data_IF_011916495389
#
_entry.id   IF_011916495389
#
_cell.length_a   1.000
_cell.length_b   1.000
_cell.length_c   1.000
_cell.angle_alpha   90.00
_cell.angle_beta   90.00
_cell.angle_gamma   90.00
#
_symmetry.space_group_name_H-M   'P 1'
#
loop_
_entity.id
_entity.type
_entity.pdbx_description
1 polymer ?
#
# COMPACT_ATOMS: atom_id res chain seq x y z
N UNK A 1 -61.32 27.86 21.39
CA UNK A 1 -60.57 27.87 20.34
C UNK A 1 -59.09 28.83 20.64
N UNK A 2 -58.27 27.93 20.92
CA UNK A 2 -57.35 27.24 19.42
C UNK A 2 -56.77 28.19 18.92
N UNK A 3 -55.42 28.51 19.39
CA UNK A 3 -54.73 28.89 17.84
C UNK A 3 -53.43 29.08 18.57
N UNK A 4 -52.04 28.04 19.29
CA UNK A 4 -50.90 27.66 18.27
C UNK A 4 -50.01 28.70 18.00
N UNK A 5 -48.86 28.17 18.52
CA UNK A 5 -46.96 28.73 18.80
C UNK A 5 -46.67 28.30 17.40
N UNK A 6 -46.05 30.08 16.57
CA UNK A 6 -45.66 29.72 15.95
C UNK A 6 -43.93 29.20 15.82
N UNK A 7 -43.70 28.26 16.30
CA UNK A 7 -42.21 28.07 16.49
C UNK A 7 -41.28 28.41 15.13
N UNK A 8 -40.30 29.00 15.55
CA UNK A 8 -39.53 29.51 14.13
C UNK A 8 -38.44 28.09 14.57
N UNK A 9 -38.20 26.85 13.69
CA UNK A 9 -37.20 25.95 13.62
C UNK A 9 -37.25 25.55 12.52
N UNK A 10 -37.48 26.02 11.21
CA UNK A 10 -37.35 25.33 9.66
C UNK A 10 -36.17 25.54 9.26
N UNK A 11 -35.22 25.05 9.94
CA UNK A 11 -33.88 24.79 9.55
C UNK A 11 -33.71 23.16 8.71
N UNK A 12 -33.91 23.15 7.28
CA UNK A 12 -33.59 21.84 6.95
C UNK A 12 -32.54 21.01 7.53
N UNK A 13 -32.83 19.85 7.94
CA UNK A 13 -31.79 18.76 8.42
C UNK A 13 -31.08 18.83 7.10
N UNK A 14 -29.94 18.81 6.69
CA UNK A 14 -28.78 18.78 5.81
C UNK A 14 -28.97 17.07 6.22
N UNK A 15 -29.51 16.06 5.75
CA UNK A 15 -28.75 14.30 5.55
C UNK A 15 -27.28 14.44 4.62
N UNK A 16 -26.19 14.38 5.44
CA UNK A 16 -25.01 14.48 4.80
C UNK A 16 -25.56 12.86 4.27
N UNK A 17 -25.22 12.72 3.19
CA UNK A 17 -25.30 11.50 2.31
C UNK A 17 -25.18 9.95 3.28
N UNK A 18 -26.15 9.22 3.94
CA UNK A 18 -25.74 8.13 4.25
C UNK A 18 -24.48 7.13 3.24
N UNK A 19 -23.77 6.78 3.71
CA UNK A 19 -22.71 6.10 3.08
C UNK A 19 -21.70 6.51 2.36
N UNK A 20 -21.19 7.66 2.60
CA UNK A 20 -19.38 7.60 2.33
C UNK A 20 -18.88 6.27 2.71
N UNK A 21 -19.02 5.12 2.42
CA UNK A 21 -18.09 3.83 1.82
C UNK A 21 -17.13 4.16 1.60
N UNK A 22 -16.33 4.18 2.82
CA UNK A 22 -14.71 4.54 2.73
C UNK A 22 -14.12 3.34 2.09
N UNK A 23 -13.72 3.11 0.61
CA UNK A 23 -13.22 1.65 -0.21
C UNK A 23 -12.23 1.87 0.48
N UNK A 24 -12.07 0.74 1.18
CA UNK A 24 -11.01 0.03 1.83
C UNK A 24 -9.44 0.12 0.44
N UNK A 25 -8.55 0.82 0.66
CA UNK A 25 -7.53 1.09 -0.03
C UNK A 25 -7.02 0.25 -0.63
N UNK A 26 -6.47 0.06 -1.89
CA UNK A 26 -5.61 -1.26 -2.72
C UNK A 26 -4.16 -1.54 -1.50
N UNK A 27 -4.08 -2.89 -1.59
CA UNK A 27 -2.87 -3.12 -0.77
C UNK A 27 -1.60 -2.89 -1.97
N UNK A 28 -0.42 -2.09 -0.91
CA UNK A 28 0.44 -1.75 -1.38
C UNK A 28 1.57 -2.49 -1.89
N UNK A 29 2.29 -3.05 -3.00
CA UNK A 29 3.31 -3.97 -2.91
C UNK A 29 4.76 -3.45 -3.80
N UNK A 30 5.84 -3.63 -2.54
CA UNK A 30 7.05 -3.15 -3.65
C UNK A 30 7.54 -4.08 -4.50
N UNK A 31 8.12 -3.91 -5.70
CA UNK A 31 9.06 -4.29 -6.23
C UNK A 31 9.85 -3.94 -6.40
N UNK A 32 11.10 -5.15 -5.70
CA UNK A 32 12.19 -4.17 -5.87
C UNK A 32 13.45 -5.30 -6.85
N UNK A 33 13.71 -4.67 -7.58
CA UNK A 33 14.41 -5.48 -8.68
C UNK A 33 15.56 -4.65 -9.74
N UNK A 34 16.36 -5.24 -10.37
CA UNK A 34 16.96 -4.00 -11.11
C UNK A 34 16.47 -4.49 -12.39
N UNK A 35 15.98 -4.91 -13.14
CA UNK A 35 15.59 -5.35 -14.03
C UNK A 35 14.24 -5.07 -14.44
N UNK A 36 14.37 -3.82 -15.10
CA UNK A 36 12.65 -3.25 -15.66
C UNK A 36 11.43 -3.96 -16.13
N UNK A 37 12.11 -5.20 -17.15
CA UNK A 37 10.99 -6.02 -17.46
C UNK A 37 10.45 -6.45 -16.29
N UNK A 38 10.96 -7.06 -14.90
CA UNK A 38 10.29 -8.30 -14.03
C UNK A 38 9.37 -7.09 -13.54
N UNK A 39 9.02 -5.67 -13.50
CA UNK A 39 8.59 -5.10 -12.92
C UNK A 39 7.49 -4.84 -13.50
N UNK A 40 7.63 -5.27 -15.37
CA UNK A 40 5.92 -4.92 -16.09
C UNK A 40 5.44 -6.05 -16.03
N UNK A 41 6.19 -7.14 -16.15
CA UNK A 41 5.37 -8.46 -16.22
C UNK A 41 5.60 -8.58 -14.68
N UNK A 42 5.91 -8.46 -13.51
CA UNK A 42 4.65 -8.64 -12.49
C UNK A 42 3.91 -8.22 -12.05
N UNK A 43 3.61 -6.42 -12.37
CA UNK A 43 2.29 -5.95 -12.63
C UNK A 43 1.35 -6.34 -13.35
N UNK A 44 1.93 -6.69 -14.44
CA UNK A 44 0.93 -7.44 -15.75
C UNK A 44 0.09 -8.33 -14.74
N UNK A 45 0.99 -9.38 -14.53
CA UNK A 45 0.77 -11.09 -14.00
C UNK A 45 -0.49 -10.86 -12.80
N UNK A 46 0.02 -9.77 -12.14
CA UNK A 46 -0.41 -9.31 -10.58
C UNK A 46 -1.74 -8.48 -10.94
N UNK A 47 -1.87 -7.75 -12.12
CA UNK A 47 -3.15 -6.52 -11.73
C UNK A 47 -4.48 -6.81 -11.67
N UNK A 48 -4.51 -8.00 -11.80
CA UNK A 48 -6.09 -8.93 -11.89
C UNK A 48 -6.49 -9.32 -10.33
N UNK A 49 -5.21 -9.39 -9.47
CA UNK A 49 -5.76 -9.96 -8.31
C UNK A 49 -6.02 -9.20 -7.21
N UNK A 50 -7.14 -9.51 -6.65
CA UNK A 50 -8.14 -9.63 -5.44
C UNK A 50 -7.64 -10.15 -4.10
N UNK A 51 -7.35 -9.18 -3.27
CA UNK A 51 -7.21 -10.21 -1.72
C UNK A 51 -7.99 -9.53 -1.05
N UNK A 52 -8.83 -10.01 -0.11
CA UNK A 52 -10.38 -9.59 0.37
C UNK A 52 -11.24 -8.41 0.21
N UNK A 53 -11.35 -8.65 -1.26
CA UNK A 53 -12.19 -7.91 -2.27
C UNK A 53 -11.15 -6.19 -2.39
N UNK A 54 -9.97 -6.17 -2.16
CA UNK A 54 -9.02 -5.01 -2.54
C UNK A 54 -7.95 -5.67 -3.46
N UNK A 55 -7.85 -4.75 -4.12
CA UNK A 55 -6.76 -4.56 -5.20
C UNK A 55 -5.42 -4.70 -4.94
N UNK A 56 -4.25 -4.51 -6.13
CA UNK A 56 -3.06 -4.22 -5.33
C UNK A 56 -2.57 -3.11 -6.06
N UNK A 57 -2.13 -2.21 -5.58
CA UNK A 57 -0.95 -1.16 -5.83
C UNK A 57 0.63 -1.50 -6.14
N UNK A 58 1.49 -1.03 -7.09
CA UNK A 58 2.55 -1.23 -7.00
C UNK A 58 3.22 0.01 -6.84
N UNK A 59 4.44 -0.15 -6.17
CA UNK A 59 5.86 0.78 -5.76
C UNK A 59 6.57 0.11 -6.40
N UNK A 60 7.52 0.76 -7.23
CA UNK A 60 8.72 0.16 -7.57
C UNK A 60 9.94 0.42 -7.22
N UNK A 61 10.88 -0.11 -6.77
CA UNK A 61 12.58 0.35 -6.63
C UNK A 61 13.14 -0.94 -7.57
N UNK A 62 14.48 -0.13 -8.11
CA UNK A 62 15.23 -0.59 -8.64
C UNK A 62 16.76 -1.01 -7.68
N UNK A 63 16.94 -0.20 -6.41
CA UNK A 63 17.69 -0.44 -5.94
C UNK A 63 17.91 -0.72 -4.62
N UNK A 64 18.41 -1.11 -3.96
CA UNK A 64 18.36 -0.89 -2.32
C UNK A 64 18.64 -0.01 -1.76
N UNK A 65 19.06 1.07 -2.36
CA UNK A 65 18.95 2.59 -1.66
C UNK A 65 17.36 3.20 -1.43
N UNK A 66 16.85 3.12 -2.88
CA UNK A 66 15.50 3.65 -3.54
C UNK A 66 14.30 2.51 -2.64
N UNK A 67 14.69 1.41 -2.58
CA UNK A 67 13.75 0.97 -1.95
C UNK A 67 13.24 0.80 -0.02
N UNK A 68 14.66 1.40 0.38
CA UNK A 68 14.80 1.89 1.82
C UNK A 68 14.10 3.27 1.58
N UNK A 69 14.47 4.14 0.45
CA UNK A 69 13.43 5.69 1.56
C UNK A 69 11.62 5.12 0.90
N UNK A 70 11.51 4.74 -0.39
CA UNK A 70 10.56 3.95 -0.61
C UNK A 70 9.30 2.80 1.06
N UNK A 71 10.38 2.04 1.70
CA UNK A 71 9.85 2.17 2.28
C UNK A 71 9.56 2.94 3.90
N UNK A 72 10.37 4.04 4.24
CA UNK A 72 10.25 5.23 4.81
C UNK A 72 9.29 6.31 4.41
N UNK A 73 8.52 6.32 3.19
CA UNK A 73 7.67 6.96 2.78
C UNK A 73 6.42 6.17 2.92
N UNK A 74 6.33 4.92 2.81
CA UNK A 74 4.89 3.95 3.05
C UNK A 74 5.43 2.90 3.83
N UNK A 75 5.05 3.31 4.91
CA UNK A 75 4.75 2.33 5.86
C UNK A 75 3.55 1.17 5.60
N UNK A 76 2.71 1.66 5.14
CA UNK A 76 1.80 0.55 4.80
C UNK A 76 2.13 -0.15 3.67
N UNK A 77 3.48 -0.26 3.35
CA UNK A 77 3.70 -1.70 2.25
C UNK A 77 3.39 -3.05 2.99
N UNK A 78 2.07 -3.83 1.96
CA UNK A 78 1.52 -4.40 3.02
C UNK A 78 2.74 -5.67 2.49
N UNK A 79 3.32 -6.31 1.31
CA UNK A 79 4.53 -6.90 0.81
C UNK A 79 5.36 -6.49 0.05
N UNK A 80 6.64 -6.64 0.01
CA UNK A 80 8.29 -6.73 -0.56
C UNK A 80 8.00 -8.06 -1.87
N UNK A 81 8.04 -7.53 -2.80
CA UNK A 81 8.93 -8.69 -3.57
C UNK A 81 10.20 -8.68 -3.74
N UNK A 82 11.06 -9.24 -3.66
CA UNK A 82 12.27 -8.80 -3.62
C UNK A 82 13.66 -9.89 -4.39
N UNK A 83 14.16 -9.12 -5.30
CA UNK A 83 15.58 -9.86 -5.45
C UNK A 83 16.66 -10.11 -4.72
N UNK A 84 16.96 -11.05 -4.28
CA UNK A 84 18.80 -11.37 -3.59
C UNK A 84 20.40 -10.61 -4.14
N UNK A 85 19.64 -11.08 -5.45
CA UNK A 85 20.99 -10.14 -6.19
C UNK A 85 20.49 -9.03 -7.04
N UNK A 86 21.64 -7.81 -6.51
CA UNK A 86 21.46 -6.65 -7.72
C UNK A 86 22.72 -5.94 -8.03
N UNK A 87 23.11 -5.08 -7.12
CA UNK A 87 24.33 -4.10 -7.09
C UNK A 87 25.10 -5.05 -6.52
N UNK A 88 24.46 -5.81 -5.55
CA UNK A 88 25.67 -7.04 -4.97
C UNK A 88 24.95 -8.29 -4.66
N UNK A 89 25.59 -9.14 -4.72
CA UNK A 89 25.21 -11.16 -4.86
C UNK A 89 24.26 -11.02 -2.88
N UNK A 90 24.36 -10.04 -2.16
CA UNK A 90 23.68 -10.36 -1.16
C UNK A 90 22.71 -8.73 -0.89
N UNK A 91 22.78 -8.09 -1.40
CA UNK A 91 22.15 -6.60 -1.86
C UNK A 91 20.34 -6.95 -1.03
N UNK A 92 19.59 -8.16 -1.39
CA UNK A 92 18.29 -7.87 -0.95
C UNK A 92 18.48 -8.50 0.52
N UNK A 93 19.54 -9.51 0.53
CA UNK A 93 19.38 -9.89 2.04
C UNK A 93 19.92 -8.58 3.19
N UNK A 94 20.86 -7.65 2.66
CA UNK A 94 21.37 -6.22 3.66
C UNK A 94 20.03 -5.47 4.02
N UNK A 95 19.20 -5.78 2.79
CA UNK A 95 17.48 -4.73 2.84
C UNK A 95 17.04 -5.51 3.72
N UNK A 96 16.42 -6.86 3.64
CA UNK A 96 15.71 -7.63 4.70
C UNK A 96 16.38 -7.04 6.08
N UNK A 97 17.57 -7.76 6.32
CA UNK A 97 18.33 -7.01 8.04
C UNK A 97 17.66 -5.65 8.47
N UNK A 98 18.13 -4.84 6.72
CA UNK A 98 17.46 -3.15 7.37
C UNK A 98 16.08 -3.09 8.01
N UNK A 99 15.41 -3.51 7.12
CA UNK A 99 14.13 -3.84 7.36
C UNK A 99 13.30 -4.53 8.70
N UNK A 100 13.68 -5.25 8.93
CA UNK A 100 13.81 -5.97 10.14
C UNK A 100 14.31 -5.49 11.71
N UNK A 101 15.76 -5.41 11.43
CA UNK A 101 16.45 -4.79 12.71
C UNK A 101 16.61 -2.89 12.92
N UNK A 102 16.62 -2.71 11.88
CA UNK A 102 16.67 -0.70 11.85
C UNK A 102 15.63 -0.42 11.39
N UNK A 103 14.52 -0.59 10.83
CA UNK A 103 13.13 -0.41 10.61
C UNK A 103 12.26 -1.13 11.72
N UNK A 104 12.21 -2.17 12.17
CA UNK A 104 11.74 -2.82 13.07
C UNK A 104 10.63 -3.37 12.39
N UNK A 105 10.51 -2.93 11.32
CA UNK A 105 8.92 -3.53 10.52
C UNK A 105 8.90 -4.84 10.27
N UNK A 106 7.97 -5.63 11.56
CA UNK A 106 7.67 -7.35 11.16
C UNK A 106 6.81 -7.24 10.65
N UNK A 107 5.54 -6.59 10.50
CA UNK A 107 4.48 -6.79 9.66
C UNK A 107 4.51 -7.07 8.16
N UNK A 108 5.31 -6.10 7.47
CA UNK A 108 5.54 -6.35 5.99
C UNK A 108 6.11 -7.90 5.30
N UNK A 109 5.01 -8.34 4.58
CA UNK A 109 5.96 -9.80 3.98
C UNK A 109 7.22 -9.32 2.91
N UNK A 110 8.10 -9.71 3.39
CA UNK A 110 9.08 -10.26 2.31
C UNK A 110 8.78 -11.86 1.54
N UNK A 111 8.87 -11.55 0.37
CA UNK A 111 8.63 -12.69 -0.61
C UNK A 111 10.15 -12.19 -1.56
N UNK A 112 11.04 -13.64 -0.86
CA UNK A 112 12.62 -13.52 -2.24
C UNK A 112 11.99 -14.44 -3.20
N UNK A 113 12.83 -13.58 -4.39
CA UNK A 113 13.14 -14.30 -5.83
C UNK A 113 14.42 -14.80 -6.09
N UNK A 114 14.75 -15.84 -6.51
CA UNK A 114 15.91 -16.38 -6.80
C UNK A 114 15.88 -16.85 -7.93
#
# INVERSE_FOLDING_TARGET
>A
MHEATKDDDDQPIQWLDEDVVATEANWLVLIVDDEPEVHEVTKLVLSGLRFKDRGLDFVHAYDGEDARQKLLQNPQIAVILLDVVMETDDAGLRLVRHIRSELGNELVRIILRT
#
